data_IF_125177698854
#
_entry.id   IF_125177698854
#
_cell.length_a   1.000
_cell.length_b   1.000
_cell.length_c   1.000
_cell.angle_alpha   90.00
_cell.angle_beta   90.00
_cell.angle_gamma   90.00
#
_symmetry.space_group_name_H-M   'P 1'
#
loop_
_entity.id
_entity.type
_entity.pdbx_description
1 polymer ?
#
# COMPACT_ATOMS: atom_id res chain seq x y z
N UNK A 1 -21.51 59.69 3.96
CA UNK A 1 -21.08 58.60 3.11
C UNK A 1 -19.70 57.32 3.78
N UNK A 2 -19.26 58.34 4.93
CA UNK A 2 -17.95 57.58 5.50
C UNK A 2 -18.20 55.79 6.06
N UNK A 3 -19.32 55.46 6.48
CA UNK A 3 -19.75 54.51 7.02
C UNK A 3 -19.86 53.02 6.00
N UNK A 4 -19.90 53.50 5.01
CA UNK A 4 -20.37 52.56 4.05
C UNK A 4 -18.88 51.60 4.03
N UNK A 5 -18.24 52.79 3.74
CA UNK A 5 -16.93 52.42 3.32
C UNK A 5 -15.96 51.18 4.14
N UNK A 6 -15.81 50.99 5.41
CA UNK A 6 -15.50 50.55 6.48
C UNK A 6 -16.10 48.94 6.49
N UNK A 7 -17.73 48.63 6.14
CA UNK A 7 -18.63 47.54 6.31
C UNK A 7 -17.54 46.70 5.36
N UNK A 8 -17.68 47.49 4.01
CA UNK A 8 -17.09 46.87 2.73
C UNK A 8 -15.07 46.28 2.86
N UNK A 9 -14.56 46.94 3.83
CA UNK A 9 -13.16 46.59 3.86
C UNK A 9 -13.59 45.38 5.36
N UNK A 10 -14.26 45.69 6.20
CA UNK A 10 -14.03 44.74 6.98
C UNK A 10 -14.48 42.98 6.43
N UNK A 11 -15.86 43.23 5.51
CA UNK A 11 -16.57 42.09 4.86
C UNK A 11 -15.23 41.50 3.70
N UNK A 12 -14.22 42.36 3.21
CA UNK A 12 -13.24 41.85 2.44
C UNK A 12 -12.18 40.91 3.29
N UNK A 13 -11.66 41.18 4.01
CA UNK A 13 -11.01 40.64 4.96
C UNK A 13 -11.19 39.18 5.71
N UNK A 14 -12.57 39.36 5.63
CA UNK A 14 -13.34 37.99 6.36
C UNK A 14 -13.52 36.72 4.89
N UNK A 15 -13.12 37.14 3.92
CA UNK A 15 -13.24 36.35 2.55
C UNK A 15 -12.11 35.91 2.34
N UNK A 16 -10.82 36.64 2.70
CA UNK A 16 -9.55 36.08 2.88
C UNK A 16 -8.36 34.93 3.85
N UNK A 17 -9.35 34.84 4.57
CA UNK A 17 -9.03 34.06 6.05
C UNK A 17 -9.45 32.80 5.89
N UNK A 18 -10.61 32.26 5.18
CA UNK A 18 -11.37 31.14 5.66
C UNK A 18 -10.82 30.07 3.89
N UNK A 19 -10.40 30.35 3.10
CA UNK A 19 -9.29 29.87 2.07
C UNK A 19 -8.06 29.43 1.96
N UNK A 20 -7.28 29.75 3.24
CA UNK A 20 -5.96 28.94 3.39
C UNK A 20 -6.39 28.26 4.72
N UNK A 21 -7.26 27.86 5.14
CA UNK A 21 -7.56 26.73 6.40
C UNK A 21 -8.54 25.26 5.70
N UNK A 22 -9.30 25.73 4.24
CA UNK A 22 -9.58 24.74 3.90
C UNK A 22 -8.71 23.65 2.35
N UNK A 23 -7.57 24.94 2.13
CA UNK A 23 -6.50 24.99 0.96
C UNK A 23 -5.45 23.36 2.10
N UNK A 24 -4.97 23.77 3.38
CA UNK A 24 -4.47 23.22 4.51
C UNK A 24 -5.19 21.44 4.72
N UNK A 25 -6.33 21.68 4.89
CA UNK A 25 -7.25 20.44 4.96
C UNK A 25 -6.84 19.42 3.93
N UNK A 26 -6.98 19.97 3.25
CA UNK A 26 -7.24 19.09 1.39
C UNK A 26 -5.68 18.71 1.47
N UNK A 27 -4.74 19.55 1.89
CA UNK A 27 -3.30 19.13 1.56
C UNK A 27 -2.81 17.55 2.77
N UNK A 28 -3.54 18.40 4.39
CA UNK A 28 -3.52 17.16 5.05
C UNK A 28 -4.09 15.79 4.82
N UNK A 29 -5.79 15.78 4.19
CA UNK A 29 -6.20 14.78 3.51
C UNK A 29 -5.30 13.95 2.59
N UNK A 30 -4.74 14.53 2.00
CA UNK A 30 -3.73 14.17 0.11
C UNK A 30 -3.10 13.16 1.02
N UNK A 31 -2.09 14.00 2.07
CA UNK A 31 -0.57 13.46 2.60
C UNK A 31 -1.85 12.19 3.30
N UNK A 32 -2.45 12.09 4.50
CA UNK A 32 -3.05 11.05 4.81
C UNK A 32 -3.56 9.89 3.67
N UNK A 33 -3.89 9.88 2.47
CA UNK A 33 -4.42 9.13 1.67
C UNK A 33 -2.66 8.76 0.89
N UNK A 34 -1.55 9.63 0.92
CA UNK A 34 -1.31 8.43 0.70
C UNK A 34 -0.10 7.84 1.80
N UNK A 35 0.17 8.07 3.25
CA UNK A 35 0.66 7.37 4.09
C UNK A 35 -0.20 5.78 3.92
N UNK A 36 -1.44 6.14 3.63
CA UNK A 36 -2.75 5.02 4.08
C UNK A 36 -2.49 4.04 2.68
N UNK A 37 -1.82 4.60 1.52
CA UNK A 37 -1.76 3.59 0.22
C UNK A 37 -0.25 3.24 0.59
N UNK A 38 0.81 3.84 1.08
CA UNK A 38 1.88 2.96 1.50
C UNK A 38 2.17 2.51 2.06
N UNK A 39 1.90 2.58 3.56
CA UNK A 39 0.66 1.58 4.98
C UNK A 39 0.63 0.36 3.87
N UNK A 40 -0.56 0.35 3.42
CA UNK A 40 -1.41 -0.74 2.48
C UNK A 40 -0.16 -1.74 2.17
N UNK A 41 0.60 -0.85 0.92
CA UNK A 41 1.63 -1.47 0.49
C UNK A 41 2.54 -2.09 0.76
N UNK A 42 3.05 -1.89 1.82
CA UNK A 42 3.95 -2.25 2.61
C UNK A 42 3.59 -3.78 3.41
N UNK A 43 1.90 -3.65 3.78
CA UNK A 43 1.51 -5.11 4.49
C UNK A 43 1.19 -6.24 3.09
N UNK A 44 0.90 -5.26 2.00
CA UNK A 44 0.61 -6.87 1.03
C UNK A 44 2.48 -6.90 0.55
N UNK A 45 3.49 -6.47 0.90
CA UNK A 45 4.66 -7.22 0.51
C UNK A 45 5.24 -7.97 1.37
N UNK A 46 4.85 -7.30 2.53
CA UNK A 46 5.03 -8.18 4.22
C UNK A 46 4.52 -9.76 3.58
N UNK A 47 2.67 -9.66 3.49
CA UNK A 47 2.15 -10.70 2.97
C UNK A 47 2.42 -11.85 1.98
N UNK A 48 3.26 -11.02 0.53
CA UNK A 48 3.80 -11.63 -0.60
C UNK A 48 5.61 -12.55 -0.15
N UNK A 49 6.11 -11.67 1.15
CA UNK A 49 7.31 -12.44 1.58
C UNK A 49 6.97 -14.00 2.15
N UNK A 50 5.80 -13.46 3.35
CA UNK A 50 5.02 -15.00 3.87
C UNK A 50 4.92 -15.63 2.86
N UNK A 51 4.04 -15.65 1.87
CA UNK A 51 3.32 -16.31 1.32
C UNK A 51 4.52 -16.97 0.03
N UNK A 52 5.31 -16.52 -0.53
CA UNK A 52 6.82 -17.26 -1.04
C UNK A 52 7.42 -18.01 -0.22
N UNK A 53 7.54 -17.66 1.34
CA UNK A 53 8.30 -18.46 2.34
C UNK A 53 9.80 -18.02 2.43
N UNK A 54 9.76 -16.84 1.72
CA UNK A 54 10.85 -15.98 2.29
C UNK A 54 11.11 -15.02 3.34
N UNK A 55 9.99 -14.69 4.35
CA UNK A 55 10.05 -14.74 5.41
C UNK A 55 8.49 -15.61 6.50
N UNK A 56 8.64 -15.21 7.39
CA UNK A 56 8.19 -16.59 8.26
C UNK A 56 8.52 -17.85 8.40
N UNK A 57 7.92 -18.83 9.20
CA UNK A 57 7.63 -20.22 8.97
C UNK A 57 7.54 -20.81 7.93
N UNK A 58 8.14 -21.45 7.21
CA UNK A 58 8.54 -21.74 5.57
C UNK A 58 7.62 -22.78 5.67
N UNK A 59 7.49 -23.81 6.85
CA UNK A 59 6.94 -25.45 7.21
C UNK A 59 5.91 -25.00 7.49
N UNK A 60 5.08 -23.87 7.96
CA UNK A 60 3.94 -23.64 7.87
C UNK A 60 2.85 -23.14 7.10
N UNK A 61 2.70 -24.26 6.15
CA UNK A 61 1.92 -24.15 5.12
C UNK A 61 0.69 -23.47 5.32
N UNK A 62 -0.35 -23.37 6.50
CA UNK A 62 -1.26 -22.74 6.59
C UNK A 62 -1.38 -21.40 6.98
N UNK A 63 0.05 -20.77 7.12
CA UNK A 63 0.34 -19.28 7.53
C UNK A 63 0.55 -18.87 5.98
N UNK A 64 1.27 -19.78 5.22
CA UNK A 64 1.69 -19.09 3.29
C UNK A 64 0.09 -19.14 2.77
N UNK A 65 -0.34 -20.26 2.69
CA UNK A 65 -1.76 -20.35 2.24
C UNK A 65 -2.81 -18.96 2.91
N UNK A 66 -2.81 -18.62 3.74
CA UNK A 66 -3.69 -17.78 4.33
C UNK A 66 -3.06 -16.47 3.82
N UNK A 67 -1.65 -16.19 4.12
CA UNK A 67 -1.19 -14.83 3.57
C UNK A 67 -1.86 -15.08 1.81
N UNK A 68 -1.42 -16.07 1.14
CA UNK A 68 -1.90 -16.02 -0.55
C UNK A 68 -3.23 -15.50 -0.61
N UNK A 69 -4.30 -16.25 0.46
CA UNK A 69 -5.66 -15.83 0.09
C UNK A 69 -5.94 -14.40 0.42
N UNK A 70 -5.39 -13.57 1.05
CA UNK A 70 -5.30 -12.62 0.87
C UNK A 70 -4.70 -11.68 -0.42
N UNK A 71 -3.36 -11.78 -0.58
CA UNK A 71 -3.21 -11.59 -1.75
C UNK A 71 -3.55 -11.53 -3.09
N UNK A 72 -4.67 -12.82 -3.16
CA UNK A 72 -5.67 -12.80 -4.35
C UNK A 72 -6.64 -11.90 -4.36
N UNK A 73 -7.18 -11.30 -2.97
CA UNK A 73 -8.15 -10.94 -3.16
C UNK A 73 -7.73 -9.20 -3.23
N UNK A 74 -6.48 -9.05 -3.03
CA UNK A 74 -5.99 -7.59 -2.94
C UNK A 74 -5.35 -7.65 -4.74
N UNK A 75 -4.67 -8.24 -4.94
CA UNK A 75 -4.16 -8.62 -6.63
C UNK A 75 -4.17 -9.54 -7.34
N UNK A 76 -6.00 -9.04 -7.93
CA UNK A 76 -6.33 -10.35 -8.42
C UNK A 76 -6.13 -10.50 -10.02
N UNK A 77 -5.28 -9.52 -10.61
CA UNK A 77 -4.12 -9.30 -11.67
C UNK A 77 -3.24 -10.48 -11.36
N UNK A 78 -2.80 -10.69 -10.71
CA UNK A 78 -1.37 -11.43 -10.38
C UNK A 78 -1.84 -12.91 -10.41
N UNK A 79 -2.90 -13.65 -10.72
CA UNK A 79 -3.10 -14.88 -10.72
C UNK A 79 -2.23 -15.41 -10.77
N UNK A 80 -2.11 -16.11 -12.03
CA UNK A 80 -0.83 -16.85 -12.41
C UNK A 80 0.63 -16.97 -11.79
N UNK A 81 1.11 -15.48 -11.25
CA UNK A 81 1.88 -15.67 -9.79
C UNK A 81 1.44 -16.39 -8.57
N UNK A 82 0.22 -16.27 -8.20
CA UNK A 82 -0.15 -16.77 -7.30
C UNK A 82 -1.02 -18.34 -7.26
N UNK A 83 -0.89 -18.79 -8.48
CA UNK A 83 -1.18 -20.19 -9.06
C UNK A 83 -0.02 -20.74 -8.47
N UNK A 84 1.62 -19.86 -9.16
CA UNK A 84 3.01 -21.11 -9.10
C UNK A 84 3.26 -21.12 -7.44
N UNK A 85 2.63 -19.76 -6.66
CA UNK A 85 3.25 -19.76 -5.19
C UNK A 85 2.52 -20.46 -4.25
N UNK A 86 1.54 -20.86 -4.69
CA UNK A 86 0.39 -21.44 -4.31
C UNK A 86 0.90 -23.35 -4.62
N UNK A 87 1.67 -23.59 -5.53
CA UNK A 87 1.90 -24.68 -5.71
C UNK A 87 3.35 -25.03 -4.88
N UNK A 88 4.18 -24.28 -5.08
CA UNK A 88 5.59 -23.92 -3.88
C UNK A 88 5.63 -24.08 -2.66
N UNK A 89 4.22 -23.89 -2.38
CA UNK A 89 3.51 -24.05 -1.21
C UNK A 89 3.25 -25.01 -0.64
N UNK A 90 2.65 -26.28 -1.53
CA UNK A 90 2.08 -27.68 -1.69
C UNK A 90 3.79 -28.66 -1.67
N UNK A 91 4.86 -28.27 -2.39
CA UNK A 91 5.84 -28.73 -2.40
C UNK A 91 6.98 -28.61 -1.26
N UNK A 92 6.13 -27.50 -0.19
CA UNK A 92 6.99 -26.96 1.11
C UNK A 92 8.16 -26.43 0.62
N UNK A 93 8.31 -25.36 -0.50
CA UNK A 93 9.37 -24.86 -1.06
C UNK A 93 9.21 -23.56 -0.91
N UNK A 94 10.47 -23.03 -1.08
CA UNK A 94 9.96 -21.31 -1.12
C UNK A 94 10.29 -20.87 -2.46
N UNK A 95 9.41 -19.76 -3.18
CA UNK A 95 9.32 -19.67 -4.29
C UNK A 95 10.26 -18.48 -4.91
N UNK A 96 11.17 -19.21 -5.89
CA UNK A 96 11.88 -17.90 -6.30
C UNK A 96 13.20 -18.17 -5.79
N UNK A 97 13.72 -19.33 -5.07
CA UNK A 97 14.93 -19.86 -4.74
C UNK A 97 15.93 -19.88 -5.90
N UNK A 98 14.98 -20.32 -6.98
CA UNK A 98 15.63 -20.83 -8.09
C UNK A 98 16.94 -20.18 -8.67
N UNK A 99 17.05 -18.83 -8.08
CA UNK A 99 18.21 -18.02 -9.13
C UNK A 99 19.46 -18.75 -8.19
N UNK A 100 19.67 -19.24 -7.78
CA UNK A 100 20.54 -20.43 -6.75
C UNK A 100 21.65 -21.33 -7.72
N UNK A 101 20.92 -21.95 -8.45
CA UNK A 101 21.95 -23.04 -9.29
C UNK A 101 22.38 -22.94 -10.61
N UNK A 102 22.23 -22.39 -11.36
CA UNK A 102 22.80 -21.86 -13.12
C UNK A 102 23.81 -21.20 -12.92
N UNK A 103 24.74 -20.99 -12.38
CA UNK A 103 26.17 -20.53 -12.28
C UNK A 103 27.55 -21.22 -12.31
N UNK A 104 26.96 -22.67 -12.37
CA UNK A 104 28.92 -23.66 -12.59
C UNK A 104 28.58 -23.91 -14.09
N UNK A 105 29.09 -23.43 -14.67
CA UNK A 105 29.41 -24.01 -16.17
C UNK A 105 30.20 -22.43 -16.86
N UNK A 106 31.33 -22.09 -16.50
CA UNK A 106 32.68 -21.98 -17.30
C UNK A 106 33.77 -22.21 -16.40
#
# INVERSE_FOLDING_TARGET
>A
MKKVLFVLLALGLFWSCDSKKSDEAVRQQWVEQQMAREYKDAELDSLALVATGQEGDVSSQTARLNALRVLRSELPDKKETWDKVEKSIFASEVYGDDEGEDGVFE
#
